data_IF_004869631708
#
_entry.id   IF_004869631708
#
_cell.length_a   1.000
_cell.length_b   1.000
_cell.length_c   1.000
_cell.angle_alpha   90.00
_cell.angle_beta   90.00
_cell.angle_gamma   90.00
#
_symmetry.space_group_name_H-M   'P 1'
#
loop_
_entity.id
_entity.type
_entity.pdbx_description
1 polymer ?
#
# COMPACT_ATOMS: atom_id res chain seq x y z
N UNK A 1 -2.03 14.60 15.72
CA UNK A 1 -1.77 13.95 14.24
C UNK A 1 -1.28 14.71 13.30
N UNK A 2 -0.74 13.58 12.69
CA UNK A 2 0.51 14.32 11.51
C UNK A 2 0.14 14.74 10.37
N UNK A 3 1.01 15.09 9.23
CA UNK A 3 0.54 15.92 7.40
C UNK A 3 0.56 14.65 7.02
N UNK A 4 0.46 13.36 7.30
CA UNK A 4 0.38 11.89 6.27
C UNK A 4 1.36 12.06 5.65
N UNK A 5 0.98 11.58 4.29
CA UNK A 5 2.30 10.95 3.55
C UNK A 5 1.58 10.60 2.04
N UNK A 6 2.32 11.19 0.98
CA UNK A 6 2.37 10.73 -0.15
C UNK A 6 2.36 9.63 -0.70
N UNK A 7 0.87 8.94 -1.23
CA UNK A 7 1.41 7.56 -1.54
C UNK A 7 1.68 7.76 -3.25
N UNK A 8 1.12 8.78 -3.79
CA UNK A 8 1.29 8.87 -5.22
C UNK A 8 2.75 9.00 -5.89
N UNK A 9 3.57 9.51 -5.18
CA UNK A 9 5.10 9.38 -5.67
C UNK A 9 6.12 8.81 -5.15
N UNK A 10 5.81 7.57 -4.40
CA UNK A 10 6.38 6.43 -3.88
C UNK A 10 7.36 5.78 -4.99
N UNK A 11 8.89 5.46 -4.57
CA UNK A 11 9.49 4.80 -5.60
C UNK A 11 9.39 3.32 -5.40
N UNK A 12 9.96 3.14 -6.77
CA UNK A 12 9.27 1.46 -7.15
C UNK A 12 10.05 0.48 -5.97
N UNK A 13 9.74 0.10 -4.88
CA UNK A 13 10.64 -1.04 -4.32
C UNK A 13 11.13 -1.93 -4.89
N UNK A 14 10.76 -2.08 -6.04
CA UNK A 14 10.86 -3.41 -6.77
C UNK A 14 12.36 -3.28 -7.82
N UNK A 15 12.62 -2.42 -7.91
CA UNK A 15 13.46 -1.52 -8.76
C UNK A 15 15.21 -2.27 -7.68
N UNK A 16 16.24 -2.62 -8.67
CA UNK A 16 17.07 -2.53 -7.83
C UNK A 16 17.86 -1.49 -7.67
N UNK A 17 17.39 -0.49 -7.87
CA UNK A 17 18.63 0.46 -6.97
C UNK A 17 17.63 1.15 -5.69
N UNK A 18 16.19 0.41 -5.31
CA UNK A 18 15.68 0.54 -4.35
C UNK A 18 15.94 -0.84 -3.25
N UNK A 19 16.35 -2.03 -3.73
CA UNK A 19 16.42 -3.38 -3.04
C UNK A 19 16.69 -3.17 -1.67
N UNK A 20 17.81 -2.57 -1.07
CA UNK A 20 18.99 -2.61 -0.31
C UNK A 20 17.92 -1.21 0.60
N UNK A 21 16.94 -0.56 -0.08
CA UNK A 21 16.24 0.34 0.82
C UNK A 21 14.97 -0.35 1.69
N UNK A 22 15.19 -0.24 3.43
CA UNK A 22 15.02 -1.17 4.00
C UNK A 22 13.19 -0.29 4.55
N UNK A 23 12.69 0.41 4.04
CA UNK A 23 11.42 1.12 4.11
C UNK A 23 10.75 1.40 3.43
N UNK A 24 9.73 1.92 3.24
CA UNK A 24 8.63 2.16 2.53
C UNK A 24 7.86 1.35 1.45
N UNK A 25 7.95 0.19 1.82
CA UNK A 25 7.19 -0.54 1.18
C UNK A 25 5.95 -0.96 1.34
N UNK A 26 5.20 -0.22 2.53
CA UNK A 26 4.00 -0.83 3.13
C UNK A 26 3.00 -0.40 2.03
N UNK A 27 3.18 0.82 1.02
CA UNK A 27 1.56 1.01 0.03
C UNK A 27 1.89 -0.68 -1.35
N UNK A 28 3.31 -0.63 -1.42
CA UNK A 28 3.17 -1.62 -2.37
C UNK A 28 2.61 -2.77 -2.52
N UNK A 29 3.00 -2.81 -0.81
CA UNK A 29 1.92 -4.34 -0.39
C UNK A 29 0.97 -4.38 -0.20
N UNK A 30 0.44 -2.87 0.36
CA UNK A 30 -1.19 -2.83 0.19
C UNK A 30 -2.05 -2.96 -1.20
N UNK A 31 -1.10 -2.38 -2.52
CA UNK A 31 -1.51 -2.40 -3.42
C UNK A 31 -1.79 -3.54 -4.05
N UNK A 32 -0.79 -4.89 -3.80
CA UNK A 32 -0.29 -6.28 -4.10
C UNK A 32 -1.07 -7.01 -3.91
N UNK A 33 -1.42 -6.74 -2.48
CA UNK A 33 -1.82 -7.78 -1.89
C UNK A 33 -3.83 -7.78 -1.35
N UNK A 34 -4.35 -6.33 -1.52
CA UNK A 34 -5.55 -6.35 -1.43
C UNK A 34 -6.36 -6.20 -2.79
N UNK A 35 -7.39 -6.26 -2.86
CA UNK A 35 -8.46 -6.08 -3.62
C UNK A 35 -8.53 -4.64 -3.98
N UNK A 36 -8.58 -3.50 -3.40
CA UNK A 36 -8.78 -2.09 -3.27
C UNK A 36 -8.16 -1.15 -2.19
N UNK A 37 -7.55 -0.62 -2.22
CA UNK A 37 -7.32 0.44 -1.64
C UNK A 37 -7.29 1.85 -1.98
N UNK A 38 -7.74 2.39 -0.44
CA UNK A 38 -8.01 3.42 -0.78
C UNK A 38 -7.08 4.61 0.95
N UNK A 39 -7.16 5.97 0.35
CA UNK A 39 -5.98 6.67 1.34
C UNK A 39 -7.15 8.05 1.97
N UNK A 40 -7.08 8.38 2.92
CA UNK A 40 -7.45 9.65 3.57
C UNK A 40 -6.78 10.83 4.20
N UNK A 41 -6.75 11.90 4.43
CA UNK A 41 -6.68 12.56 5.63
C UNK A 41 -5.03 13.01 5.35
N UNK A 42 -4.76 13.15 4.04
CA UNK A 42 -3.24 13.38 3.34
C UNK A 42 -2.40 11.82 3.42
N UNK A 43 -3.33 10.81 3.60
CA UNK A 43 -2.66 9.76 3.69
C UNK A 43 -2.52 8.97 5.40
N UNK A 44 -2.87 9.54 6.25
CA UNK A 44 -2.73 9.62 7.35
C UNK A 44 -3.84 8.18 7.89
N UNK A 45 -4.90 8.26 6.89
CA UNK A 45 -5.48 7.28 6.85
C UNK A 45 -5.80 6.18 5.36
N UNK A 46 -5.95 5.04 5.82
CA UNK A 46 -6.26 3.80 4.73
C UNK A 46 -6.64 2.64 4.97
N UNK A 47 -7.76 2.95 3.93
CA UNK A 47 -8.68 1.66 4.11
C UNK A 47 -8.06 0.67 3.17
N UNK A 48 -8.27 -0.72 3.23
CA UNK A 48 -7.97 -1.93 2.74
C UNK A 48 -9.24 -2.79 2.74
N UNK A 49 -9.34 -3.18 1.33
CA UNK A 49 -10.67 -4.17 0.70
C UNK A 49 -10.36 -5.83 0.43
N UNK A 50 -11.03 -6.54 1.07
CA UNK A 50 -10.46 -8.08 1.04
C UNK A 50 -12.27 -9.00 0.63
N UNK A 51 -12.49 -9.33 -0.50
CA UNK A 51 -13.11 -10.09 -1.15
C UNK A 51 -13.16 -11.02 -0.87
N UNK A 52 -13.78 -11.72 0.38
CA UNK A 52 -13.50 -13.11 0.18
C UNK A 52 -14.52 -14.22 -0.93
N UNK A 53 -14.02 -14.99 -1.64
CA UNK A 53 -14.54 -15.86 -2.06
C UNK A 53 -15.31 -17.04 -1.65
N UNK A 54 -16.58 -17.19 -1.60
CA UNK A 54 -16.63 -18.37 -0.91
C UNK A 54 -16.16 -19.71 -1.27
N UNK A 55 -15.23 -20.71 -0.42
CA UNK A 55 -14.86 -21.58 -0.70
C UNK A 55 -16.29 -22.78 -1.44
N UNK A 56 -16.42 -23.18 -2.33
CA UNK A 56 -17.12 -24.38 -2.89
C UNK A 56 -16.59 -25.44 -2.71
N UNK A 57 -17.00 -25.85 -1.70
CA UNK A 57 -16.96 -27.14 -0.83
C UNK A 57 -17.26 -28.33 -2.02
#
# INVERSE_FOLDING_TARGET
EGPGFDHEHLPDPTDPQNIEKPHGRGVFLMRALSDAVSFADNGAAVTLTFSLKPVNG
#
